data_IF_965075036606
#
_entry.id   IF_965075036606
#
_cell.length_a   1.000
_cell.length_b   1.000
_cell.length_c   1.000
_cell.angle_alpha   90.00
_cell.angle_beta   90.00
_cell.angle_gamma   90.00
#
_symmetry.space_group_name_H-M   'P 1'
#
loop_
_entity.id
_entity.type
_entity.pdbx_description
1 polymer ?
#
# COMPACT_ATOMS: atom_id res chain seq x y z
N UNK A 1 -8.47 -6.09 20.64
CA UNK A 1 -8.93 -5.97 18.98
C UNK A 1 -7.43 -5.27 18.83
N UNK A 2 -6.31 -5.77 18.16
CA UNK A 2 -5.48 -5.45 18.25
C UNK A 2 -5.64 -3.76 16.67
N UNK A 3 -5.21 -2.88 16.86
CA UNK A 3 -5.39 -1.92 16.32
C UNK A 3 -5.06 -2.19 14.42
N UNK A 4 -6.02 -1.29 13.41
CA UNK A 4 -5.29 -1.43 12.30
C UNK A 4 -5.35 -0.35 11.76
N UNK A 5 -4.13 0.41 10.84
CA UNK A 5 -4.12 1.71 10.73
C UNK A 5 -3.97 1.43 9.09
N UNK A 6 -3.82 2.50 8.58
CA UNK A 6 -4.57 2.64 7.16
C UNK A 6 -3.62 3.16 6.51
N UNK A 7 -2.88 2.14 5.55
CA UNK A 7 -2.15 2.55 4.09
C UNK A 7 -2.63 3.12 3.26
N UNK A 8 -1.81 4.31 2.89
CA UNK A 8 -2.62 5.10 1.52
C UNK A 8 -1.39 4.98 0.39
N UNK A 9 -1.62 4.45 -0.47
CA UNK A 9 -0.97 4.96 -1.45
C UNK A 9 -1.21 5.27 -2.83
N UNK A 10 -0.83 6.68 -3.01
CA UNK A 10 -1.00 7.38 -4.39
C UNK A 10 -0.16 7.44 -5.24
N UNK A 11 -0.53 7.91 -6.38
CA UNK A 11 0.25 7.53 -7.89
C UNK A 11 0.63 6.66 -8.10
N UNK A 12 -0.62 5.89 -8.10
CA UNK A 12 -0.07 4.35 -8.35
C UNK A 12 -0.52 4.04 -10.12
N UNK A 13 0.39 4.16 -11.01
CA UNK A 13 0.47 4.56 -12.45
C UNK A 13 -0.13 3.00 -13.57
N UNK A 14 -0.08 2.07 -12.65
CA UNK A 14 -0.36 0.92 -13.14
C UNK A 14 -0.59 -0.12 -12.31
N UNK A 15 -1.37 -1.31 -12.83
CA UNK A 15 -1.74 -2.64 -12.21
C UNK A 15 -0.68 -3.25 -11.67
N UNK A 16 0.99 -3.38 -12.37
CA UNK A 16 1.96 -3.87 -12.25
C UNK A 16 2.20 -2.96 -11.13
N UNK A 17 2.23 -1.59 -10.54
CA UNK A 17 2.59 -1.01 -9.46
C UNK A 17 1.54 -1.35 -8.52
N UNK A 18 0.60 -1.11 -8.27
CA UNK A 18 -0.36 -2.41 -7.21
C UNK A 18 0.52 -3.42 -7.00
N UNK A 19 0.40 -4.38 -7.82
CA UNK A 19 1.08 -5.74 -8.06
C UNK A 19 1.87 -5.67 -7.10
N UNK A 20 3.17 -5.01 -6.94
CA UNK A 20 4.06 -4.56 -6.60
C UNK A 20 4.14 -4.42 -5.17
N UNK A 21 3.00 -3.33 -5.09
CA UNK A 21 2.73 -3.28 -3.20
C UNK A 21 1.72 -4.08 -2.34
N UNK A 22 1.49 -4.99 -3.28
CA UNK A 22 0.25 -6.47 -2.33
C UNK A 22 1.86 -7.20 -2.68
N UNK A 23 2.19 -7.48 -3.54
CA UNK A 23 3.74 -8.80 -3.23
C UNK A 23 4.89 -7.83 -2.20
N UNK A 24 4.88 -6.94 -1.69
CA UNK A 24 5.89 -6.11 -0.91
C UNK A 24 5.24 -6.46 0.12
N UNK A 25 3.61 -6.25 0.76
CA UNK A 25 2.95 -6.56 1.90
C UNK A 25 3.06 -8.59 2.17
N UNK A 26 2.75 -9.10 1.19
CA UNK A 26 2.50 -10.72 1.39
C UNK A 26 3.85 -11.24 1.56
N UNK A 27 5.19 -10.71 1.36
CA UNK A 27 6.91 -10.92 1.34
C UNK A 27 6.83 -10.83 3.05
N UNK A 28 6.35 -9.36 3.25
CA UNK A 28 6.57 -9.03 4.66
C UNK A 28 5.62 -9.83 5.55
N UNK A 29 4.61 -10.71 5.26
CA UNK A 29 3.73 -11.70 5.98
C UNK A 29 3.02 -10.84 6.93
N UNK A 30 2.22 -9.70 6.24
CA UNK A 30 1.84 -8.59 6.56
C UNK A 30 -0.26 -9.15 6.64
N UNK A 31 -0.96 -8.76 7.16
CA UNK A 31 -2.14 -9.57 7.03
C UNK A 31 -2.82 -8.46 6.73
N UNK A 32 -3.18 -7.86 5.51
CA UNK A 32 -3.48 -6.39 5.12
C UNK A 32 -4.77 -7.00 4.30
N UNK A 33 -5.78 -5.94 4.12
CA UNK A 33 -6.62 -5.67 3.70
C UNK A 33 -6.82 -4.57 2.68
N UNK A 34 -7.67 -5.12 1.47
CA UNK A 34 -7.90 -3.83 0.42
C UNK A 34 -9.38 -3.18 1.19
N UNK A 35 -9.06 -1.81 1.43
CA UNK A 35 -10.14 -0.68 1.73
C UNK A 35 -10.73 -0.35 0.64
N UNK A 36 -10.21 0.39 -0.67
CA UNK A 36 -11.33 1.57 -1.22
C UNK A 36 -9.94 1.45 -2.64
N UNK A 37 -10.16 2.08 -3.62
CA UNK A 37 -9.50 3.01 -4.90
C UNK A 37 -9.92 4.49 -5.10
N UNK A 38 -9.38 4.89 -5.47
CA UNK A 38 -9.82 6.49 -6.03
C UNK A 38 -8.94 6.78 -6.91
N UNK A 39 -9.48 7.00 -8.33
CA UNK A 39 -10.49 6.27 -8.59
C UNK A 39 -10.70 4.99 -8.57
N UNK A 40 -11.54 4.48 -8.99
CA UNK A 40 -12.07 2.88 -9.05
C UNK A 40 -11.07 1.84 -9.78
N UNK A 41 -10.54 0.52 -9.04
CA UNK A 41 -9.99 -0.07 -9.67
C UNK A 41 -9.33 -0.18 -10.87
N UNK A 42 -10.01 0.20 -11.90
CA UNK A 42 -9.68 -0.22 -13.25
C UNK A 42 -9.15 1.32 -13.89
N UNK A 43 -8.88 2.39 -13.17
CA UNK A 43 -8.46 3.56 -13.38
C UNK A 43 -7.02 4.20 -13.25
N UNK A 44 -6.24 4.50 -14.07
CA UNK A 44 -4.84 4.86 -13.37
C UNK A 44 -5.09 6.64 -13.69
N UNK A 45 -3.72 7.38 -13.13
CA UNK A 45 -3.78 7.02 -12.25
C UNK A 45 -4.40 6.79 -10.96
N UNK A 46 -4.10 6.01 -9.52
CA UNK A 46 -5.12 5.75 -8.73
C UNK A 46 -4.25 5.98 -7.27
N UNK A 47 -5.33 6.26 -6.12
CA UNK A 47 -4.57 6.34 -5.11
C UNK A 47 -5.38 4.83 -4.14
N UNK A 48 -4.51 3.95 -3.58
CA UNK A 48 -5.45 2.50 -3.19
C UNK A 48 -5.45 2.81 -1.45
N UNK A 49 -5.81 2.15 -0.69
CA UNK A 49 -6.12 2.44 0.66
C UNK A 49 -6.16 0.51 1.11
N UNK A 50 -5.04 0.74 2.30
CA UNK A 50 -4.73 -0.77 2.67
C UNK A 50 -5.14 -0.84 4.50
N UNK A 51 -5.51 -1.44 5.20
CA UNK A 51 -5.87 -1.75 6.56
C UNK A 51 -4.19 -2.43 6.84
N UNK A 52 -3.88 -2.09 7.38
CA UNK A 52 -2.61 -3.24 8.00
C UNK A 52 -2.52 -3.13 9.66
N UNK A 53 -2.08 -4.29 10.20
CA UNK A 53 -1.85 -4.50 11.62
C UNK A 53 -1.27 -3.06 12.04
N UNK A 54 -1.91 -2.35 13.13
CA UNK A 54 -0.69 -1.39 13.63
C UNK A 54 1.11 -1.86 13.70
N UNK A 55 0.69 -3.09 14.49
CA UNK A 55 2.39 -3.48 14.83
C UNK A 55 3.13 -3.79 13.67
N UNK A 56 2.69 -3.51 12.48
CA UNK A 56 3.41 -3.87 10.90
C UNK A 56 3.88 -2.45 10.45
N UNK A 57 3.62 -1.09 10.72
CA UNK A 57 2.87 -0.10 10.41
C UNK A 57 4.87 0.43 10.07
N UNK A 58 5.33 0.24 11.21
CA UNK A 58 7.17 1.22 10.94
C UNK A 58 7.81 -0.07 9.41
N UNK A 59 7.51 -1.43 9.82
CA UNK A 59 8.08 -1.85 8.71
C UNK A 59 7.79 -1.79 7.50
N UNK A 60 6.07 -1.60 7.02
CA UNK A 60 5.77 -1.78 6.10
C UNK A 60 5.89 -0.16 5.33
N UNK A 61 5.55 0.81 6.18
CA UNK A 61 6.38 2.34 5.89
C UNK A 61 8.06 1.85 5.22
N UNK A 62 8.69 1.40 6.30
CA UNK A 62 9.88 1.23 5.22
C UNK A 62 10.15 0.51 3.92
N UNK A 63 9.23 -0.24 3.67
CA UNK A 63 9.36 -1.14 2.38
C UNK A 63 8.73 -0.28 1.63
N UNK A 64 7.66 -0.01 1.76
CA UNK A 64 7.07 1.32 0.57
C UNK A 64 7.70 2.53 0.47
N UNK A 65 8.44 2.89 1.38
CA UNK A 65 9.57 4.00 0.81
C UNK A 65 10.90 3.45 -0.45
N UNK A 66 11.00 1.97 -0.05
CA UNK A 66 12.07 1.81 -1.11
C UNK A 66 11.18 1.09 -2.35
N UNK A 67 10.28 1.20 -2.32
CA UNK A 67 9.33 0.61 -3.52
C UNK A 67 8.82 1.63 -4.02
N UNK A 68 8.58 2.83 -3.39
CA UNK A 68 7.92 4.35 -3.94
C UNK A 68 8.91 5.05 -4.92
N UNK A 69 10.66 4.63 -4.50
CA UNK A 69 11.90 5.57 -5.12
C UNK A 69 11.52 4.28 -6.30
N UNK A 70 11.66 3.05 -6.81
CA UNK A 70 11.76 1.82 -7.90
C UNK A 70 10.31 2.31 -8.89
N UNK A 71 9.30 2.39 -8.30
CA UNK A 71 8.21 2.73 -9.38
C UNK A 71 7.54 4.38 -8.93
N UNK A 72 8.04 5.12 -8.30
CA UNK A 72 7.51 6.56 -8.72
C UNK A 72 6.32 6.69 -8.23
N UNK A 73 5.30 5.55 -6.82
CA UNK A 73 3.99 6.14 -6.40
C UNK A 73 4.55 7.01 -4.77
N UNK A 74 3.32 7.25 -4.09
CA UNK A 74 3.95 7.98 -2.96
C UNK A 74 2.96 6.99 -1.58
N UNK A 75 3.39 6.96 -0.34
CA UNK A 75 2.84 5.72 0.74
C UNK A 75 3.40 6.39 1.88
N UNK A 76 2.05 6.45 2.57
CA UNK A 76 2.13 6.73 4.09
C UNK A 76 1.13 5.57 4.76
N UNK A 77 1.43 5.28 5.96
CA UNK A 77 0.32 4.83 6.89
C UNK A 77 -0.38 5.90 8.12
N UNK A 78 -1.78 6.40 8.28
CA UNK A 78 -2.58 7.18 8.75
C UNK A 78 -2.65 6.94 9.64
#
# INVERSE_FOLDING_TARGET
MQGDTMLRVENVKSEATLEAVRDALDRLGVDYRFARAEPDEDRFPQTSYFYIPDGSAEEVEHVMQQLSEEHGFDAETL
#
